data_IF_744202241086
#
_entry.id   IF_744202241086
#
_cell.length_a   1.000
_cell.length_b   1.000
_cell.length_c   1.000
_cell.angle_alpha   90.00
_cell.angle_beta   90.00
_cell.angle_gamma   90.00
#
_symmetry.space_group_name_H-M   'P 1'
#
loop_
_entity.id
_entity.type
_entity.pdbx_description
1 polymer ?
#
# COMPACT_ATOMS: atom_id res chain seq x y z
N UNK A 1 -4.12 8.98 -19.20
CA UNK A 1 -3.50 8.54 -20.04
C UNK A 1 -4.83 7.64 -20.43
N UNK A 2 -5.47 6.61 -19.95
CA UNK A 2 -5.92 5.52 -20.30
C UNK A 2 -7.27 6.65 -21.48
N UNK A 3 -7.88 7.50 -21.16
CA UNK A 3 -9.52 8.34 -22.11
C UNK A 3 -8.19 8.47 -23.65
N UNK A 4 -7.68 8.80 -23.53
CA UNK A 4 -6.24 9.28 -24.92
C UNK A 4 -6.51 8.08 -25.54
N UNK A 5 -6.07 6.86 -25.09
CA UNK A 5 -5.83 5.48 -25.46
C UNK A 5 -7.30 5.28 -26.05
N UNK A 6 -8.45 5.60 -25.49
CA UNK A 6 -9.76 4.71 -25.84
C UNK A 6 -10.38 5.28 -26.96
N UNK A 7 -10.51 6.67 -27.09
CA UNK A 7 -10.46 7.26 -28.62
C UNK A 7 -9.95 6.55 -29.61
N UNK A 8 -8.32 6.47 -29.55
CA UNK A 8 -7.64 5.59 -30.71
C UNK A 8 -8.79 4.32 -30.85
N UNK A 9 -8.67 3.30 -29.84
CA UNK A 9 -9.76 2.46 -29.71
C UNK A 9 -11.36 2.31 -30.31
N UNK A 10 -12.20 3.14 -29.61
CA UNK A 10 -13.22 3.40 -30.41
C UNK A 10 -13.16 3.91 -32.07
N UNK A 11 -12.04 4.37 -32.90
CA UNK A 11 -11.83 5.01 -33.74
C UNK A 11 -11.29 3.24 -34.72
N UNK A 12 -10.95 2.03 -34.16
CA UNK A 12 -11.40 0.84 -34.48
C UNK A 12 -12.01 0.25 -34.46
N UNK A 13 -12.75 0.22 -33.36
CA UNK A 13 -14.04 -0.49 -33.42
C UNK A 13 -15.07 -0.09 -34.21
N UNK A 14 -15.25 1.66 -34.45
CA UNK A 14 -16.06 2.08 -35.81
C UNK A 14 -15.57 2.10 -36.95
N UNK A 15 -14.61 0.71 -37.50
CA UNK A 15 -14.22 0.59 -38.63
C UNK A 15 -13.60 1.79 -39.63
N UNK A 16 -12.85 2.81 -38.34
CA UNK A 16 -12.50 4.01 -39.22
C UNK A 16 -11.27 3.94 -39.28
N UNK A 17 -10.50 3.40 -38.61
CA UNK A 17 -8.87 3.45 -38.41
C UNK A 17 -8.40 2.24 -38.27
N UNK A 18 -7.42 1.35 -38.47
CA UNK A 18 -6.87 0.46 -38.77
C UNK A 18 -5.80 0.41 -37.32
N UNK A 19 -5.54 -0.97 -36.56
CA UNK A 19 -4.73 -0.57 -35.58
C UNK A 19 -3.62 0.10 -35.72
N UNK A 20 -2.85 -0.57 -37.26
CA UNK A 20 -1.73 0.49 -37.55
C UNK A 20 -1.79 1.94 -37.63
N UNK A 21 -2.71 2.49 -37.81
CA UNK A 21 -2.89 3.76 -38.07
C UNK A 21 -3.25 4.33 -36.89
N UNK A 22 -3.59 3.96 -35.62
CA UNK A 22 -3.78 4.16 -34.52
C UNK A 22 -2.43 4.41 -34.01
N UNK A 23 -1.76 3.39 -33.94
CA UNK A 23 -0.67 3.14 -33.22
C UNK A 23 0.57 4.06 -34.09
N UNK A 24 0.86 4.33 -35.51
CA UNK A 24 1.62 5.23 -36.13
C UNK A 24 1.10 6.32 -35.93
N UNK A 25 -0.25 7.47 -35.53
CA UNK A 25 -1.00 7.83 -35.03
C UNK A 25 -0.47 8.67 -34.02
N UNK A 26 -0.50 7.94 -32.95
CA UNK A 26 -0.35 7.91 -31.78
C UNK A 26 1.35 8.57 -31.44
N UNK A 27 2.27 7.33 -32.15
CA UNK A 27 3.51 7.75 -32.02
C UNK A 27 4.23 9.41 -32.61
N UNK A 28 3.43 9.44 -33.84
CA UNK A 28 3.85 10.40 -34.49
C UNK A 28 3.21 11.87 -33.78
N UNK A 29 1.91 11.92 -33.03
CA UNK A 29 1.46 12.58 -32.04
C UNK A 29 1.92 12.91 -30.83
N UNK A 30 2.70 12.14 -30.43
CA UNK A 30 3.61 12.19 -29.18
C UNK A 30 4.81 12.91 -29.61
N UNK A 31 5.62 12.20 -30.44
CA UNK A 31 6.88 12.82 -30.92
C UNK A 31 6.58 14.79 -30.90
N UNK A 32 5.28 14.91 -31.67
CA UNK A 32 4.86 16.55 -31.92
C UNK A 32 4.58 17.19 -31.09
N UNK A 33 3.91 16.62 -30.25
CA UNK A 33 3.78 17.27 -28.49
C UNK A 33 4.65 17.49 -28.18
N UNK A 34 5.45 16.26 -27.92
CA UNK A 34 7.37 16.76 -27.13
C UNK A 34 8.17 17.80 -27.50
N UNK A 35 7.91 17.71 -29.10
CA UNK A 35 8.76 19.01 -29.65
C UNK A 35 7.95 20.27 -30.05
N UNK A 36 6.97 20.29 -29.41
CA UNK A 36 6.10 21.36 -29.25
C UNK A 36 6.02 22.05 -28.15
N UNK A 37 6.62 21.04 -26.71
CA UNK A 37 6.57 21.23 -25.28
C UNK A 37 8.11 21.53 -24.99
N UNK A 38 8.80 21.16 -25.56
CA UNK A 38 10.48 21.75 -25.52
C UNK A 38 11.15 22.64 -26.37
N UNK A 39 10.20 23.51 -27.26
CA UNK A 39 10.13 24.50 -27.73
C UNK A 39 10.30 25.75 -27.28
N UNK A 40 11.37 26.65 -26.88
CA UNK A 40 11.82 27.45 -26.00
C UNK A 40 10.67 28.90 -26.44
N UNK A 41 10.62 29.01 -28.11
CA UNK A 41 9.68 30.02 -28.04
C UNK A 41 8.20 29.94 -27.94
N UNK A 42 7.50 28.69 -27.56
CA UNK A 42 6.45 28.18 -26.99
C UNK A 42 6.29 28.28 -25.19
N UNK A 43 7.22 28.65 -24.61
CA UNK A 43 7.07 28.51 -23.23
C UNK A 43 5.62 29.60 -22.60
N UNK A 44 5.78 30.72 -23.10
CA UNK A 44 4.45 31.14 -22.87
C UNK A 44 3.00 30.21 -22.93
N UNK A 45 2.81 29.79 -24.15
CA UNK A 45 2.05 29.25 -24.99
C UNK A 45 1.87 27.70 -23.62
N UNK A 46 2.69 26.97 -23.50
CA UNK A 46 3.07 25.90 -22.24
C UNK A 46 2.69 26.44 -21.03
N UNK A 47 2.94 27.51 -20.46
CA UNK A 47 2.45 28.18 -19.42
C UNK A 47 0.95 28.40 -19.08
N UNK A 48 0.41 28.94 -20.06
CA UNK A 48 -0.96 29.37 -20.22
C UNK A 48 -1.34 28.10 -20.40
N UNK A 49 -1.04 26.84 -21.11
CA UNK A 49 -1.89 25.54 -20.71
C UNK A 49 -1.96 24.94 -19.92
N UNK A 50 -0.67 24.99 -19.04
CA UNK A 50 -0.55 24.51 -17.54
C UNK A 50 -1.92 25.24 -16.96
N UNK A 51 -1.78 26.32 -16.92
CA UNK A 51 -2.92 27.26 -16.14
C UNK A 51 -4.16 27.04 -16.13
N UNK A 52 -4.25 26.91 -17.82
CA UNK A 52 -5.82 26.06 -18.11
C UNK A 52 -6.08 24.87 -17.94
N UNK A 53 -5.65 23.82 -17.67
CA UNK A 53 -5.09 22.57 -17.02
C UNK A 53 -5.86 22.68 -15.63
N UNK A 54 -4.96 23.64 -14.85
CA UNK A 54 -5.28 23.41 -13.71
C UNK A 54 -6.80 23.68 -12.96
N UNK A 55 -7.05 24.54 -14.27
CA UNK A 55 -8.37 25.32 -13.72
C UNK A 55 -9.79 23.97 -14.83
N UNK A 56 -9.26 22.91 -14.90
CA UNK A 56 -10.44 21.82 -15.81
C UNK A 56 -9.84 20.56 -14.80
N UNK A 57 -9.11 20.44 -13.94
CA UNK A 57 -8.53 19.34 -13.08
C UNK A 57 -9.16 19.81 -11.54
N UNK A 58 -8.93 21.18 -11.16
CA UNK A 58 -9.02 22.10 -10.04
C UNK A 58 -7.67 21.91 -9.24
N UNK A 59 -7.22 22.60 -8.51
CA UNK A 59 -5.87 22.19 -7.49
C UNK A 59 -6.10 21.31 -6.43
N UNK A 60 -6.91 20.18 -6.25
CA UNK A 60 -7.47 19.62 -5.64
C UNK A 60 -6.50 18.43 -6.15
N UNK A 61 -5.28 18.21 -6.04
CA UNK A 61 -4.32 17.18 -6.36
C UNK A 61 -4.30 16.36 -4.93
N UNK A 62 -5.38 15.54 -4.07
CA UNK A 62 -5.57 15.26 -2.84
C UNK A 62 -5.24 13.68 -3.66
N UNK A 63 -4.26 13.26 -2.56
CA UNK A 63 -3.85 11.63 -2.90
C UNK A 63 -5.05 11.16 -2.80
N UNK A 64 -5.65 10.42 -3.04
CA UNK A 64 -6.79 9.27 -2.64
C UNK A 64 -6.32 8.34 -1.19
N UNK A 65 -7.31 8.25 0.00
CA UNK A 65 -7.29 7.93 1.12
C UNK A 65 -6.53 6.40 0.83
N UNK A 66 -7.25 5.91 -0.08
CA UNK A 66 -6.80 4.39 0.02
C UNK A 66 -6.44 3.99 -1.81
N UNK A 67 -5.70 3.33 -2.15
CA UNK A 67 -5.51 3.31 -3.70
C UNK A 67 -5.98 1.94 -4.13
N UNK A 68 -6.18 1.57 -5.03
CA UNK A 68 -7.08 0.71 -5.77
C UNK A 68 -6.00 -0.20 -6.89
N UNK A 69 -5.32 -0.97 -6.28
CA UNK A 69 -4.17 -1.93 -6.77
C UNK A 69 -5.04 -2.36 -7.95
N UNK A 70 -5.87 -3.03 -7.60
CA UNK A 70 -6.47 -4.04 -8.46
C UNK A 70 -7.31 -3.24 -9.97
N UNK A 71 -7.89 -2.30 -10.21
CA UNK A 71 -8.02 -1.40 -10.65
C UNK A 71 -7.27 -0.81 -11.26
N UNK A 72 -5.71 -0.42 -10.70
CA UNK A 72 -4.70 -0.13 -11.61
C UNK A 72 -4.19 -1.20 -12.51
N UNK A 73 -4.31 -2.08 -11.98
CA UNK A 73 -3.46 -3.54 -12.87
C UNK A 73 -4.45 -4.08 -13.59
N UNK A 74 -6.00 -3.62 -13.77
CA UNK A 74 -6.64 -3.81 -15.11
C UNK A 74 -6.52 -2.60 -16.09
N UNK A 75 -6.03 -1.41 -15.74
CA UNK A 75 -6.25 -0.26 -16.79
C UNK A 75 -5.05 -0.48 -17.13
N UNK A 76 -3.82 -0.34 -16.25
CA UNK A 76 -2.31 -0.80 -17.02
C UNK A 76 -2.48 -2.29 -18.14
N UNK A 77 -2.85 -2.94 -17.79
CA UNK A 77 -3.74 -4.11 -18.96
C UNK A 77 -4.17 -3.47 -20.01
N UNK A 78 -5.52 -3.31 -19.88
CA UNK A 78 -5.94 -2.21 -21.48
C UNK A 78 -4.86 -1.44 -21.88
N UNK A 79 -4.24 -0.23 -21.44
CA UNK A 79 -3.14 0.31 -21.79
C UNK A 79 -2.45 -0.41 -23.17
N UNK A 80 -1.95 -1.32 -22.39
CA UNK A 80 -0.64 -2.06 -23.27
C UNK A 80 -1.74 -2.37 -24.19
N UNK A 81 -2.61 -3.25 -24.18
CA UNK A 81 -3.85 -3.81 -24.74
C UNK A 81 -3.58 -2.73 -26.24
N UNK A 82 -4.24 -1.58 -25.50
CA UNK A 82 -4.46 -0.43 -27.33
C UNK A 82 -3.14 0.38 -27.18
N UNK A 83 -1.74 -0.18 -26.61
CA UNK A 83 -0.45 0.05 -27.52
C UNK A 83 -0.47 -0.47 -28.43
N UNK A 84 -0.72 -1.86 -28.19
CA UNK A 84 -0.35 -3.48 -28.79
C UNK A 84 -1.26 -3.66 -29.79
N UNK A 85 -2.73 -3.60 -30.07
CA UNK A 85 -3.90 -4.13 -30.46
C UNK A 85 -3.08 -5.26 -30.80
N UNK A 86 -2.95 -6.01 -29.97
CA UNK A 86 -2.58 -7.86 -29.64
C UNK A 86 -1.96 -7.87 -31.11
N UNK A 87 -0.49 -7.11 -31.92
CA UNK A 87 0.16 -7.31 -32.42
C UNK A 87 1.05 -8.28 -31.88
N UNK A 88 1.25 -9.64 -32.51
CA UNK A 88 2.29 -10.52 -32.35
C UNK A 88 3.40 -9.97 -31.67
N UNK A 89 4.38 -10.40 -31.05
CA UNK A 89 6.12 -9.91 -31.51
C UNK A 89 6.47 -10.78 -32.98
N UNK A 90 7.22 -10.26 -33.28
CA UNK A 90 7.21 -10.76 -34.96
C UNK A 90 8.61 -10.97 -35.18
N UNK A 91 9.43 -11.75 -34.17
CA UNK A 91 10.84 -12.22 -34.05
C UNK A 91 11.64 -10.68 -34.53
N UNK A 92 11.42 -9.74 -34.20
CA UNK A 92 12.10 -8.48 -34.05
C UNK A 92 13.06 -8.85 -33.28
N UNK A 93 14.39 -7.95 -33.23
CA UNK A 93 15.36 -8.38 -31.93
C UNK A 93 14.51 -7.65 -30.39
N UNK A 94 14.26 -8.94 -29.69
CA UNK A 94 14.10 -8.58 -27.91
C UNK A 94 14.71 -7.95 -26.84
N UNK A 95 15.97 -8.15 -27.50
CA UNK A 95 17.20 -7.98 -26.68
C UNK A 95 17.62 -6.16 -26.55
N UNK A 96 16.63 -5.40 -27.90
CA UNK A 96 17.02 -4.10 -27.80
C UNK A 96 16.76 -3.27 -26.59
N UNK A 97 17.57 -2.65 -25.86
CA UNK A 97 17.78 -1.60 -24.46
C UNK A 97 16.21 -0.91 -25.11
N UNK A 98 15.94 -0.49 -24.08
CA UNK A 98 14.85 0.69 -23.93
C UNK A 98 15.74 2.25 -24.27
N UNK A 99 14.99 2.49 -24.86
CA UNK A 99 15.44 4.30 -25.55
C UNK A 99 14.31 5.28 -25.38
N UNK A 100 14.79 6.26 -24.37
CA UNK A 100 13.80 7.11 -24.20
C UNK A 100 14.70 8.36 -25.35
N UNK A 101 13.24 8.88 -26.30
CA UNK A 101 13.64 9.95 -27.14
C UNK A 101 14.09 11.28 -26.32
N UNK A 102 14.79 11.99 -26.71
CA UNK A 102 15.31 13.46 -26.42
C UNK A 102 14.39 14.29 -26.02
N UNK A 103 14.37 14.82 -25.13
CA UNK A 103 12.92 15.77 -25.06
C UNK A 103 11.69 14.91 -24.88
N UNK A 104 11.60 14.01 -24.82
CA UNK A 104 10.41 12.98 -23.99
C UNK A 104 9.97 13.77 -22.73
N UNK A 105 11.09 13.79 -22.06
CA UNK A 105 10.61 14.23 -20.38
C UNK A 105 9.58 15.57 -19.80
N UNK A 106 9.79 16.16 -21.31
CA UNK A 106 8.56 17.45 -20.89
C UNK A 106 7.28 16.99 -21.08
N UNK A 107 6.81 15.52 -21.26
CA UNK A 107 5.76 15.34 -21.38
C UNK A 107 5.11 14.78 -19.93
N UNK A 108 6.65 14.42 -19.43
CA UNK A 108 5.97 14.40 -18.00
C UNK A 108 6.34 15.38 -16.86
N UNK A 109 7.05 16.52 -17.17
CA UNK A 109 7.48 17.40 -15.87
C UNK A 109 6.04 18.56 -14.92
N UNK A 110 4.91 18.31 -16.07
CA UNK A 110 3.90 18.36 -15.15
C UNK A 110 3.77 17.52 -14.23
N UNK A 111 3.66 16.43 -14.48
CA UNK A 111 3.02 15.31 -13.84
C UNK A 111 4.43 15.03 -12.29
N UNK A 112 5.41 15.38 -12.69
CA UNK A 112 6.30 15.44 -11.78
C UNK A 112 7.35 16.88 -11.44
N UNK A 113 6.54 17.93 -10.32
CA UNK A 113 7.37 18.90 -10.55
C UNK A 113 8.24 19.13 -9.81
N UNK A 114 8.42 17.73 -8.94
CA UNK A 114 9.72 17.61 -7.79
C UNK A 114 10.62 17.05 -8.12
N UNK A 115 10.57 15.99 -9.39
CA UNK A 115 11.77 15.51 -10.76
C UNK A 115 12.80 16.22 -11.40
N UNK A 116 13.94 15.97 -11.88
CA UNK A 116 14.54 16.85 -12.56
C UNK A 116 14.53 16.21 -13.78
N UNK A 117 14.85 16.09 -15.17
CA UNK A 117 14.51 15.63 -15.77
C UNK A 117 15.62 14.58 -16.41
N UNK A 118 16.30 14.21 -15.76
CA UNK A 118 17.36 13.32 -16.08
C UNK A 118 16.41 12.15 -15.32
N UNK A 119 15.64 12.26 -14.17
CA UNK A 119 14.80 11.40 -13.33
C UNK A 119 13.79 11.11 -14.17
N UNK A 120 12.99 12.35 -14.63
CA UNK A 120 12.09 11.77 -15.38
C UNK A 120 12.66 10.90 -16.88
N UNK A 121 13.30 11.15 -17.11
CA UNK A 121 14.00 9.95 -18.08
C UNK A 121 13.88 8.90 -17.74
N UNK A 122 14.51 8.30 -16.27
CA UNK A 122 14.39 6.92 -15.77
C UNK A 122 13.19 6.66 -15.63
N UNK A 123 11.83 7.76 -15.44
CA UNK A 123 10.92 6.91 -15.55
C UNK A 123 10.36 6.25 -16.64
N UNK A 124 10.52 7.30 -17.56
CA UNK A 124 10.61 6.56 -18.83
C UNK A 124 10.91 5.70 -19.22
N UNK A 125 12.16 5.71 -19.09
CA UNK A 125 13.05 4.53 -19.28
C UNK A 125 12.49 2.85 -18.80
N UNK A 126 12.33 3.18 -17.54
CA UNK A 126 12.17 1.82 -16.51
C UNK A 126 10.35 1.15 -16.78
N UNK A 127 9.74 2.63 -17.52
CA UNK A 127 8.60 2.02 -17.98
C UNK A 127 7.82 1.36 -19.29
N UNK A 128 8.94 1.95 -20.29
CA UNK A 128 8.95 1.37 -21.31
C UNK A 128 8.35 0.13 -21.81
N UNK A 129 7.54 -0.03 -22.90
CA UNK A 129 7.49 -1.16 -23.50
C UNK A 129 8.60 -2.15 -24.14
N UNK A 130 8.59 -3.54 -23.87
CA UNK A 130 9.48 -4.27 -24.08
C UNK A 130 9.93 -4.45 -25.26
N UNK A 131 10.75 -4.82 -26.27
CA UNK A 131 11.09 -5.19 -27.94
C UNK A 131 10.38 -6.02 -28.14
N UNK A 132 10.11 -6.38 -29.41
CA UNK A 132 10.12 -7.30 -30.41
C UNK A 132 8.66 -7.06 -30.81
N UNK A 133 8.17 -6.03 -30.81
CA UNK A 133 7.20 -5.22 -31.81
C UNK A 133 7.95 -4.37 -32.97
N UNK A 134 7.65 -4.78 -34.01
CA UNK A 134 8.13 -4.43 -34.79
C UNK A 134 7.64 -2.95 -35.37
N UNK A 135 6.63 -2.41 -34.84
CA UNK A 135 5.60 -1.37 -35.09
C UNK A 135 6.35 -0.65 -33.83
N UNK A 136 6.69 -1.02 -32.88
CA UNK A 136 6.93 -0.47 -31.95
C UNK A 136 8.37 -0.05 -31.50
N UNK A 137 9.58 -1.19 -32.42
CA UNK A 137 10.52 -0.43 -32.61
C UNK A 137 11.36 0.62 -33.42
N UNK A 138 11.11 1.31 -32.88
CA UNK A 138 11.26 2.78 -34.41
C UNK A 138 12.87 2.91 -33.78
N UNK A 139 12.96 3.97 -34.92
CA UNK A 139 14.35 4.35 -34.08
C UNK A 139 15.14 5.20 -33.35
N UNK A 140 14.00 6.18 -33.22
CA UNK A 140 14.04 6.77 -32.22
C UNK A 140 13.36 6.72 -30.27
N UNK A 141 12.58 5.68 -30.73
CA UNK A 141 12.31 4.89 -29.44
C UNK A 141 10.63 5.46 -29.05
N UNK A 142 10.42 6.21 -29.89
CA UNK A 142 8.14 6.84 -29.16
C UNK A 142 7.43 5.61 -29.02
N UNK A 143 7.57 4.46 -30.10
CA UNK A 143 6.62 3.61 -29.90
C UNK A 143 6.69 2.94 -28.72
N UNK A 144 7.52 2.92 -27.83
CA UNK A 144 7.71 2.40 -26.70
C UNK A 144 7.71 2.39 -25.29
N UNK A 145 7.22 4.15 -25.62
CA UNK A 145 6.96 5.07 -24.61
C UNK A 145 5.34 4.66 -23.86
N UNK A 146 5.28 4.02 -22.57
CA UNK A 146 4.59 3.79 -21.97
C UNK A 146 4.22 4.84 -21.25
N UNK A 147 3.12 5.96 -21.53
CA UNK A 147 2.71 7.27 -20.89
C UNK A 147 2.33 6.89 -19.95
N UNK A 148 1.14 5.91 -19.60
CA UNK A 148 0.30 5.40 -18.65
C UNK A 148 1.50 4.82 -16.94
N UNK A 149 2.11 3.77 -17.67
CA UNK A 149 2.56 3.39 -16.37
C UNK A 149 3.73 4.58 -15.76
N UNK A 150 4.26 5.40 -16.74
CA UNK A 150 5.07 6.41 -16.65
C UNK A 150 4.86 7.36 -15.91
N UNK A 151 3.36 7.96 -15.46
CA UNK A 151 2.84 8.83 -14.94
C UNK A 151 1.97 8.33 -13.78
N UNK A 152 2.55 7.08 -13.49
CA UNK A 152 2.30 6.45 -12.22
C UNK A 152 3.75 5.72 -11.67
N UNK A 153 4.76 6.54 -11.88
CA UNK A 153 6.15 6.39 -11.43
C UNK A 153 6.85 5.64 -11.64
N UNK A 154 7.95 5.53 -11.17
CA UNK A 154 8.93 4.82 -11.99
C UNK A 154 8.71 3.18 -11.95
N UNK A 155 9.22 2.45 -13.06
CA UNK A 155 8.92 0.87 -13.42
C UNK A 155 10.11 0.35 -12.81
N UNK A 156 11.35 0.61 -12.00
CA UNK A 156 12.30 -0.32 -11.75
C UNK A 156 12.94 1.10 -10.84
N UNK A 157 13.84 0.73 -9.90
CA UNK A 157 15.20 1.65 -8.93
C UNK A 157 16.82 0.97 -9.64
N UNK A 158 17.32 1.45 -10.98
CA UNK A 158 18.29 1.11 -11.72
C UNK A 158 19.46 1.62 -11.31
N UNK A 159 19.47 2.64 -10.49
CA UNK A 159 20.03 3.26 -9.40
C UNK A 159 19.63 3.71 -8.36
N UNK A 160 19.98 4.10 -7.21
CA UNK A 160 19.76 4.66 -6.44
C UNK A 160 18.62 6.35 -6.67
N UNK A 161 17.71 6.43 -6.35
CA UNK A 161 16.69 7.35 -6.15
C UNK A 161 16.01 8.60 -4.97
N UNK A 162 16.57 9.78 -5.16
CA UNK A 162 16.01 10.63 -4.23
C UNK A 162 14.74 11.70 -4.85
N UNK A 163 13.99 11.37 -3.33
CA UNK A 163 12.96 11.97 -4.34
C UNK A 163 12.89 13.78 -2.83
N UNK A 164 13.15 15.06 -3.33
CA UNK A 164 12.30 16.12 -2.66
C UNK A 164 11.27 16.55 -2.13
N UNK A 165 10.15 16.34 -1.73
CA UNK A 165 8.90 17.02 -1.89
C UNK A 165 8.78 18.14 -1.32
N UNK A 166 7.81 19.22 -1.48
CA UNK A 166 7.70 20.04 -0.83
C UNK A 166 6.19 20.37 -0.49
N UNK A 167 6.15 20.19 0.73
CA UNK A 167 4.14 20.76 1.16
C UNK A 167 4.22 22.12 0.78
N UNK A 168 5.00 22.69 0.45
CA UNK A 168 4.24 24.59 0.85
C UNK A 168 3.97 24.55 -0.58
N UNK A 169 4.61 23.87 -1.56
CA UNK A 169 4.07 24.35 -3.29
C UNK A 169 2.95 24.16 -3.50
N UNK A 170 1.88 23.11 -2.81
CA UNK A 170 0.87 22.59 -3.11
C UNK A 170 0.91 21.45 -4.30
N UNK A 171 -0.35 20.86 -4.77
CA UNK A 171 -0.47 20.08 -5.34
C UNK A 171 0.54 18.86 -5.70
N UNK A 172 1.13 18.45 -6.35
CA UNK A 172 2.06 17.53 -6.37
C UNK A 172 3.30 17.41 -6.35
N UNK A 173 3.65 18.78 -5.67
CA UNK A 173 4.99 19.05 -4.54
C UNK A 173 4.73 18.44 -3.10
N UNK A 174 3.11 18.51 -2.90
CA UNK A 174 2.71 18.41 -1.78
C UNK A 174 3.10 16.98 -1.18
N UNK A 175 2.05 16.75 -2.29
CA UNK A 175 1.80 14.71 -2.23
C UNK A 175 1.33 14.24 -3.62
N UNK A 176 1.81 12.93 -3.49
CA UNK A 176 1.72 12.24 -5.02
C UNK A 176 1.94 10.88 -4.19
N UNK A 177 1.57 9.68 -5.65
CA UNK A 177 1.12 8.35 -5.52
C UNK A 177 2.04 7.75 -6.58
N UNK A 178 2.98 6.69 -6.67
CA UNK A 178 3.37 5.82 -7.19
C UNK A 178 2.72 4.35 -7.15
N UNK A 179 2.17 4.07 -8.20
CA UNK A 179 1.28 3.17 -8.39
C UNK A 179 1.36 1.71 -8.93
N UNK A 180 2.95 1.76 -9.73
CA UNK A 180 3.92 0.87 -10.15
C UNK A 180 4.45 0.05 -9.42
N UNK A 181 4.65 -0.96 -9.47
CA UNK A 181 5.48 -2.25 -9.30
C UNK A 181 6.36 -1.98 -9.53
N UNK A 182 7.11 -1.74 -8.69
CA UNK A 182 8.49 -0.92 -8.70
C UNK A 182 9.54 -1.92 -8.46
N UNK A 183 10.51 -2.29 -9.81
CA UNK A 183 11.50 -3.53 -9.15
C UNK A 183 12.92 -3.15 -9.27
N UNK A 184 14.14 -3.40 -9.27
CA UNK A 184 15.49 -2.93 -9.31
C UNK A 184 16.68 -3.13 -7.75
N UNK A 185 17.62 -2.81 -8.01
CA UNK A 185 18.92 -3.21 -7.31
C UNK A 185 18.84 -2.24 -6.21
N UNK A 186 18.47 -0.40 -6.94
CA UNK A 186 18.70 0.39 -6.88
C UNK A 186 17.64 1.32 -4.80
N UNK A 187 17.85 2.29 -4.44
CA UNK A 187 17.16 2.28 -3.02
C UNK A 187 16.65 3.81 -3.00
N UNK A 188 15.28 3.94 -2.37
CA UNK A 188 14.91 4.89 -2.30
C UNK A 188 15.10 5.76 -1.22
N UNK A 189 15.52 7.09 -1.77
CA UNK A 189 15.43 8.16 -0.38
C UNK A 189 14.48 9.11 -0.47
N UNK A 190 13.05 9.35 0.51
CA UNK A 190 12.61 10.29 0.76
C UNK A 190 12.86 11.57 1.16
N UNK A 191 13.01 12.85 1.16
CA UNK A 191 13.34 14.05 1.43
C UNK A 191 12.34 15.15 1.24
N UNK A 192 12.03 16.30 2.09
CA UNK A 192 11.14 17.37 2.10
C UNK A 192 10.41 17.14 2.83
N UNK A 193 9.22 17.99 2.77
CA UNK A 193 8.31 17.77 3.57
C UNK A 193 6.87 17.49 3.33
N UNK A 194 7.24 17.48 1.77
CA UNK A 194 5.76 16.28 1.03
C UNK A 194 5.53 14.83 1.13
N UNK A 195 4.65 14.37 0.87
CA UNK A 195 3.92 13.60 1.26
C UNK A 195 4.27 12.30 -0.04
N UNK A 196 5.04 10.92 0.42
CA UNK A 196 5.01 10.42 -0.94
C UNK A 196 4.16 8.86 -0.92
N UNK A 197 3.46 8.49 -0.88
CA UNK A 197 2.51 7.07 -1.58
C UNK A 197 2.71 6.05 -2.39
N UNK A 198 3.24 5.02 -1.77
CA UNK A 198 3.62 3.74 -2.62
C UNK A 198 2.49 2.72 -2.62
N UNK A 199 2.23 2.38 -3.37
CA UNK A 199 0.78 1.43 -3.72
C UNK A 199 1.00 0.20 -4.77
N UNK A 200 2.03 0.06 -5.26
CA UNK A 200 2.76 -0.66 -5.82
C UNK A 200 2.67 -1.92 -5.00
N UNK A 201 2.94 -3.46 -6.07
CA UNK A 201 3.92 -4.47 -5.61
C UNK A 201 5.20 -4.79 -5.73
N UNK A 202 6.00 -3.56 -4.57
CA UNK A 202 7.43 -3.35 -4.52
C UNK A 202 7.81 -4.67 -4.89
N UNK A 203 9.26 -4.72 -5.11
CA UNK A 203 10.19 -5.98 -5.43
C UNK A 203 11.78 -5.02 -5.16
N UNK A 204 11.78 -4.00 -5.44
CA UNK A 204 13.34 -3.88 -5.20
C UNK A 204 13.98 -3.56 -4.07
N UNK A 205 15.19 -3.72 -4.12
CA UNK A 205 16.08 -4.59 -2.71
C UNK A 205 16.97 -3.25 -1.95
N UNK A 206 17.28 -2.76 -2.90
CA UNK A 206 18.13 -1.29 -2.05
C UNK A 206 17.47 -0.80 -0.93
N UNK A 207 16.40 -1.29 -0.83
CA UNK A 207 15.89 -0.19 0.91
C UNK A 207 14.90 0.88 0.45
N UNK A 208 14.64 1.50 1.80
CA UNK A 208 14.00 2.53 1.75
C UNK A 208 14.10 3.25 2.66
N UNK A 209 14.84 4.50 3.08
CA UNK A 209 15.58 5.58 3.51
C UNK A 209 14.30 7.09 3.58
N UNK A 210 13.36 7.32 4.84
CA UNK A 210 12.70 8.17 5.14
C UNK A 210 13.55 9.47 5.76
N UNK A 211 13.99 10.18 5.12
CA UNK A 211 14.63 11.16 5.95
C UNK A 211 13.91 12.95 6.24
N UNK A 212 12.79 12.92 5.35
CA UNK A 212 11.84 13.95 5.56
C UNK A 212 10.44 13.33 4.86
N UNK A 213 9.58 14.63 5.65
CA UNK A 213 8.24 14.44 5.34
C UNK A 213 7.59 13.15 5.83
N UNK A 214 6.51 12.71 5.03
CA UNK A 214 5.75 11.17 5.08
C UNK A 214 6.36 10.46 3.81
N UNK A 215 5.90 9.25 4.45
CA UNK A 215 6.32 8.08 3.02
C UNK A 215 4.95 7.40 3.70
N UNK A 216 3.63 7.12 2.76
CA UNK A 216 2.70 5.69 3.60
C UNK A 216 2.40 4.83 2.35
N UNK A 217 2.65 3.94 3.01
CA UNK A 217 2.38 2.13 2.19
C UNK A 217 1.13 1.68 2.23
N UNK A 218 0.61 2.34 0.92
CA UNK A 218 -0.51 1.39 0.30
C UNK A 218 -1.11 -0.35 -0.08
N UNK A 219 -0.01 -0.72 -0.37
CA UNK A 219 0.71 -1.59 -0.62
C UNK A 219 1.20 -2.99 0.60
N UNK A 220 1.11 -4.29 0.43
CA UNK A 220 1.59 -4.83 1.76
C UNK A 220 3.62 -5.08 1.45
N UNK A 221 3.78 -5.03 0.24
CA UNK A 221 4.99 -4.93 0.23
C UNK A 221 5.69 -3.47 -0.41
N UNK A 222 4.75 -2.75 -0.08
CA UNK A 222 5.02 -1.11 -0.87
C UNK A 222 6.61 -0.35 -0.73
N UNK A 223 7.31 -1.52 0.41
CA UNK A 223 8.84 -0.97 0.96
C UNK A 223 9.62 -1.93 0.28
N UNK A 224 8.98 -2.79 -0.86
CA UNK A 224 10.23 -4.11 -1.46
C UNK A 224 11.06 -4.72 -0.23
N UNK A 225 11.75 -5.73 -0.42
CA UNK A 225 12.93 -6.30 -0.59
C UNK A 225 13.72 -6.24 0.48
N UNK A 226 14.30 -4.46 0.58
CA UNK A 226 15.27 -3.84 1.21
C UNK A 226 15.02 -3.66 2.61
N UNK A 227 15.84 -3.13 3.40
CA UNK A 227 15.81 -2.39 4.88
C UNK A 227 14.84 -1.48 4.98
N UNK A 228 14.62 -0.92 6.37
CA UNK A 228 13.53 0.22 5.73
C UNK A 228 14.43 1.26 7.45
N UNK A 229 14.63 2.70 6.75
CA UNK A 229 15.23 3.31 7.83
C UNK A 229 14.26 4.56 7.78
N UNK A 230 13.62 4.69 9.08
CA UNK A 230 12.84 5.42 9.27
C UNK A 230 13.31 6.82 10.14
N UNK A 231 13.52 8.26 9.22
CA UNK A 231 14.30 9.32 10.36
C UNK A 231 13.31 10.40 10.24
N UNK A 232 12.03 10.19 9.95
CA UNK A 232 10.68 11.04 9.89
C UNK A 232 9.45 10.61 9.79
N UNK A 233 8.33 10.09 9.17
CA UNK A 233 7.39 9.82 9.28
C UNK A 233 6.69 8.48 7.80
N UNK A 234 6.83 7.84 8.43
CA UNK A 234 6.22 6.66 8.05
C UNK A 234 4.50 6.03 8.27
N UNK A 235 3.58 5.80 7.39
CA UNK A 235 2.23 5.81 7.36
C UNK A 235 2.07 4.16 6.95
N UNK A 236 1.57 3.19 7.40
CA UNK A 236 0.99 2.14 6.82
C UNK A 236 -0.45 2.42 6.72
N UNK A 237 -0.60 1.93 5.81
CA UNK A 237 -2.53 2.29 4.83
C UNK A 237 -2.66 1.25 3.99
N UNK A 238 -2.46 -0.21 5.04
CA UNK A 238 -3.11 -1.46 4.70
C UNK A 238 -4.28 -1.97 4.80
N UNK A 239 -4.75 -2.92 4.45
CA UNK A 239 -5.97 -3.85 4.94
C UNK A 239 -5.83 -5.09 5.23
N UNK A 240 -4.47 -5.00 5.17
CA UNK A 240 -3.71 -6.58 5.30
C UNK A 240 -2.18 -6.45 6.00
N UNK A 241 -1.87 -7.97 5.95
CA UNK A 241 0.02 -7.73 6.43
C UNK A 241 0.85 -6.88 5.77
N UNK A 242 1.20 -6.09 6.08
CA UNK A 242 2.58 -5.08 5.68
C UNK A 242 4.06 -5.98 5.92
N UNK A 243 4.64 -6.04 5.03
CA UNK A 243 5.90 -6.69 4.74
C UNK A 243 6.59 -5.67 4.45
N UNK A 244 7.95 -5.78 5.29
CA UNK A 244 9.40 -4.87 5.25
C UNK A 244 10.02 -6.29 5.29
N UNK A 245 11.03 -6.69 4.05
CA UNK A 245 11.58 -7.26 3.32
C UNK A 245 13.00 -7.90 4.35
N UNK A 246 13.46 -6.43 4.55
CA UNK A 246 14.75 -6.85 5.84
C UNK A 246 14.85 -6.11 7.20
N UNK A 247 15.51 -5.10 7.20
CA UNK A 247 15.75 -4.58 8.76
C UNK A 247 14.83 -3.58 8.58
N UNK A 248 13.99 -2.92 9.88
CA UNK A 248 13.33 -1.88 10.31
C UNK A 248 14.21 -1.37 11.55
N UNK A 249 14.67 -0.03 10.97
CA UNK A 249 15.16 0.90 12.31
C UNK A 249 14.35 2.65 12.41
N UNK A 250 14.22 2.63 13.38
CA UNK A 250 13.53 4.12 13.09
C UNK A 250 14.10 4.86 14.35
N UNK A 251 14.45 6.15 13.70
CA UNK A 251 15.25 7.54 14.67
C UNK A 251 14.29 8.19 15.90
N UNK A 252 15.16 8.53 17.18
CA UNK A 252 14.75 8.85 17.99
C UNK A 252 13.25 9.88 17.77
N UNK A 253 13.38 10.64 16.77
CA UNK A 253 12.84 11.89 16.18
C UNK A 253 11.32 10.96 14.87
N UNK A 254 11.40 10.21 15.11
CA UNK A 254 10.89 9.40 13.58
C UNK A 254 9.39 9.17 14.42
N UNK A 255 8.47 8.54 13.93
CA UNK A 255 6.71 8.09 13.83
C UNK A 255 6.91 6.98 12.63
N UNK A 256 6.13 5.62 13.14
CA UNK A 256 5.53 4.90 12.25
C UNK A 256 3.96 5.02 12.86
N UNK A 257 3.10 5.29 12.27
CA UNK A 257 1.84 4.93 12.61
C UNK A 257 1.14 3.88 11.67
N UNK A 258 0.15 3.29 12.45
CA UNK A 258 -0.41 2.19 11.83
C UNK A 258 -1.80 1.82 11.93
N UNK A 259 -2.64 1.85 11.20
CA UNK A 259 -4.17 1.74 11.45
C UNK A 259 -4.22 0.08 11.90
N UNK A 260 -5.19 -0.20 12.69
CA UNK A 260 -5.82 -1.65 13.57
C UNK A 260 -7.01 -1.68 13.12
N UNK A 261 -7.37 -2.44 11.75
CA UNK A 261 -8.95 -2.08 11.67
C UNK A 261 -9.38 -3.86 11.71
N UNK A 262 -8.35 -4.83 11.54
CA UNK A 262 -8.77 -6.24 11.62
C UNK A 262 -7.52 -6.96 11.82
N UNK A 263 -7.53 -8.40 12.25
CA UNK A 263 -6.56 -9.37 12.92
C UNK A 263 -5.79 -9.56 12.06
N UNK A 264 -5.71 -9.22 10.69
CA UNK A 264 -4.88 -9.42 10.01
C UNK A 264 -4.35 -7.66 9.43
N UNK A 265 -4.02 -6.62 9.98
CA UNK A 265 -3.54 -5.63 10.38
C UNK A 265 -1.94 -5.90 10.43
N UNK A 266 -1.09 -6.66 10.49
CA UNK A 266 0.39 -6.75 11.21
C UNK A 266 0.95 -5.92 10.30
N UNK A 267 2.56 -5.63 10.63
CA UNK A 267 3.82 -4.54 10.52
C UNK A 267 4.20 -6.29 10.57
N UNK A 268 4.55 -7.00 9.81
CA UNK A 268 5.81 -7.98 9.52
C UNK A 268 6.98 -7.54 9.31
N UNK A 269 8.41 -7.35 9.60
CA UNK A 269 9.76 -6.74 9.49
C UNK A 269 10.30 -8.93 9.68
N UNK A 270 10.84 -8.81 7.92
CA UNK A 270 11.84 -10.33 7.90
C UNK A 270 12.44 -10.29 9.10
N UNK A 271 13.19 -8.76 9.17
CA UNK A 271 14.87 -8.91 9.48
C UNK A 271 14.52 -8.56 11.42
N UNK A 272 15.62 -7.67 11.78
CA UNK A 272 15.66 -7.23 12.98
C UNK A 272 14.77 -6.22 13.30
N UNK A 273 14.29 -5.60 14.34
CA UNK A 273 13.55 -4.25 14.35
C UNK A 273 14.00 -3.73 15.30
N UNK A 274 15.06 -2.27 15.24
CA UNK A 274 15.33 -1.28 16.33
C UNK A 274 14.53 0.08 16.38
N UNK A 275 13.37 -0.14 17.26
CA UNK A 275 12.60 0.85 17.55
C UNK A 275 12.94 2.60 18.09
N UNK A 276 12.62 3.41 18.23
CA UNK A 276 12.87 4.13 18.67
C UNK A 276 11.36 5.88 18.67
N UNK A 277 11.96 6.58 18.85
CA UNK A 277 10.75 7.48 18.72
C UNK A 277 9.30 7.25 19.09
N UNK A 278 8.20 7.75 17.69
CA UNK A 278 6.92 7.59 18.27
C UNK A 278 6.30 6.13 17.47
N UNK A 279 5.30 5.62 18.19
CA UNK A 279 4.67 4.62 17.70
C UNK A 279 2.64 5.05 18.14
N UNK A 280 2.14 5.30 16.79
CA UNK A 280 1.02 5.78 16.74
C UNK A 280 0.07 4.54 16.55
N UNK A 281 -0.87 4.32 16.93
CA UNK A 281 -1.59 2.76 16.57
C UNK A 281 -2.92 2.98 16.39
N UNK A 282 -3.93 3.55 15.79
CA UNK A 282 -5.35 3.65 15.82
C UNK A 282 -6.14 2.48 15.09
N UNK A 283 -7.08 2.10 16.04
CA UNK A 283 -7.95 1.14 16.03
C UNK A 283 -9.02 1.61 15.28
N UNK A 284 -9.39 2.79 15.07
CA UNK A 284 -10.62 2.71 14.71
C UNK A 284 -12.02 2.77 15.84
N UNK A 285 -12.55 1.31 15.29
CA UNK A 285 -13.65 0.91 16.14
C UNK A 285 -13.28 -0.36 16.00
N UNK A 286 -12.40 -1.04 16.07
CA UNK A 286 -11.89 -2.53 16.10
C UNK A 286 -11.58 -2.74 17.38
N UNK A 287 -11.88 -3.82 17.78
CA UNK A 287 -11.69 -4.42 19.17
C UNK A 287 -10.92 -5.96 19.11
N UNK A 288 -9.69 -6.42 19.09
CA UNK A 288 -10.06 -7.54 19.67
C UNK A 288 -10.13 -8.48 20.29
N UNK A 289 -10.62 -9.69 19.78
CA UNK A 289 -11.44 -10.81 20.93
C UNK A 289 -10.01 -11.35 21.57
N UNK A 290 -8.91 -11.40 20.93
CA UNK A 290 -7.94 -12.37 21.81
C UNK A 290 -6.82 -11.40 21.38
N UNK A 291 -5.12 -12.09 21.95
CA UNK A 291 -4.38 -11.24 21.65
C UNK A 291 -3.68 -11.04 20.98
N UNK A 292 -3.40 -9.68 19.60
CA UNK A 292 -2.94 -9.68 18.81
C UNK A 292 -1.98 -8.92 18.59
N UNK A 293 -0.85 -9.95 17.27
CA UNK A 293 0.53 -9.57 17.09
C UNK A 293 0.76 -8.26 16.46
N UNK A 294 0.77 -7.22 16.81
CA UNK A 294 0.57 -5.85 15.91
C UNK A 294 2.14 -5.45 14.81
N UNK A 295 3.02 -5.80 15.09
CA UNK A 295 4.41 -6.07 14.58
C UNK A 295 4.77 -7.03 14.70
N UNK A 296 5.45 -7.82 14.18
CA UNK A 296 6.46 -8.96 14.01
C UNK A 296 7.62 -9.10 13.70
N UNK A 297 8.66 -9.59 14.46
CA UNK A 297 10.07 -9.53 13.66
C UNK A 297 11.43 -10.59 14.08
N UNK A 298 12.37 -10.63 13.49
CA UNK A 298 13.58 -11.57 14.18
C UNK A 298 13.94 -11.42 15.66
N UNK A 299 14.20 -10.20 15.51
CA UNK A 299 14.50 -9.41 17.26
C UNK A 299 13.82 -8.40 17.32
N UNK A 300 13.74 -7.98 18.42
CA UNK A 300 13.13 -6.69 18.96
C UNK A 300 14.96 -6.19 19.63
N UNK A 301 15.72 -5.02 18.83
CA UNK A 301 16.92 -4.57 19.11
C UNK A 301 16.80 -3.65 20.30
N UNK A 302 15.62 -2.32 20.71
CA UNK A 302 15.37 -1.96 20.98
C UNK A 302 13.25 -0.94 20.88
N UNK A 303 13.51 -0.26 21.70
CA UNK A 303 11.60 -0.40 22.15
C UNK A 303 11.84 1.16 21.92
N UNK A 304 10.25 1.59 20.94
CA UNK A 304 9.76 3.26 21.13
C UNK A 304 9.93 3.77 22.58
N UNK A 305 9.85 4.76 22.61
CA UNK A 305 10.38 6.30 23.50
C UNK A 305 8.40 6.79 23.77
N UNK A 306 7.87 6.30 22.85
CA UNK A 306 6.37 6.90 23.36
C UNK A 306 5.44 5.97 22.31
N UNK A 307 4.58 5.35 22.68
CA UNK A 307 3.36 4.73 22.22
C UNK A 307 2.28 5.35 22.35
N UNK A 308 1.26 5.77 21.26
CA UNK A 308 -0.25 6.28 21.48
C UNK A 308 -0.91 5.53 20.60
N UNK A 309 -1.78 4.78 21.53
CA UNK A 309 -2.92 4.08 21.01
C UNK A 309 -4.28 4.91 21.28
N UNK A 310 -4.98 5.14 19.95
CA UNK A 310 -6.09 5.65 19.73
C UNK A 310 -7.02 4.60 19.65
N UNK A 311 -7.75 4.00 20.82
CA UNK A 311 -8.81 2.69 20.97
C UNK A 311 -10.05 3.33 21.18
N UNK A 312 -11.11 2.47 20.90
CA UNK A 312 -12.30 2.44 21.44
C UNK A 312 -12.42 2.75 23.03
N UNK A 313 -13.71 3.17 23.20
CA UNK A 313 -13.80 3.62 24.82
C UNK A 313 -13.45 2.70 25.93
N UNK A 314 -14.21 1.02 24.89
CA UNK A 314 -14.35 0.12 25.98
C UNK A 314 -13.22 -1.03 25.61
N UNK A 315 -12.23 -0.57 25.00
CA UNK A 315 -10.72 -1.64 24.54
C UNK A 315 -10.35 -1.99 26.14
N UNK A 316 -10.23 -3.36 26.56
CA UNK A 316 -9.64 -3.58 27.21
C UNK A 316 -8.35 -4.17 27.30
N UNK A 317 -6.53 -4.12 26.78
CA UNK A 317 -5.89 -4.62 26.24
C UNK A 317 -4.70 -3.60 26.73
N UNK A 318 -3.60 -4.25 26.94
CA UNK A 318 -1.99 -3.58 27.39
C UNK A 318 -1.38 -4.10 25.71
N UNK A 319 -0.06 -2.57 25.59
CA UNK A 319 1.20 -2.93 24.66
C UNK A 319 2.02 -3.93 25.34
N UNK A 320 2.41 -4.99 24.72
CA UNK A 320 3.60 -5.67 25.48
C UNK A 320 4.93 -5.58 24.28
N UNK A 321 5.69 -5.82 24.33
CA UNK A 321 6.85 -6.18 23.82
C UNK A 321 7.26 -7.62 23.94
N UNK A 322 7.25 -8.44 23.31
CA UNK A 322 7.78 -10.01 22.86
C UNK A 322 8.93 -10.03 22.30
N UNK A 323 9.89 -11.59 22.53
CA UNK A 323 11.18 -11.72 21.96
C UNK A 323 10.68 -10.83 20.29
N UNK A 324 9.56 -11.51 19.50
CA UNK A 324 9.90 -11.55 18.53
C UNK A 324 8.44 -10.05 17.67
N UNK A 325 8.55 -9.04 18.66
CA UNK A 325 7.64 -7.70 18.24
C UNK A 325 6.80 -7.16 19.34
N UNK A 326 5.69 -6.61 19.00
CA UNK A 326 4.57 -5.78 19.92
C UNK A 326 3.06 -6.80 19.51
N UNK A 327 2.87 -7.04 20.60
CA UNK A 327 1.14 -7.61 20.96
C UNK A 327 0.49 -6.50 21.72
N UNK A 328 -0.62 -6.62 21.37
CA UNK A 328 -2.09 -6.58 22.21
C UNK A 328 -2.14 -7.76 23.07
N UNK A 329 -1.74 -7.54 24.23
CA UNK A 329 -2.67 -8.48 25.39
C UNK A 329 -3.43 -8.22 25.59
N UNK A 330 -4.47 -9.01 25.67
CA UNK A 330 -5.42 -8.53 26.63
C UNK A 330 -6.13 -9.47 28.01
N UNK A 331 -6.70 -8.58 29.09
CA UNK A 331 -6.69 -9.11 30.12
C UNK A 331 -7.63 -10.27 30.39
N UNK A 332 -7.19 -11.38 31.20
CA UNK A 332 -8.07 -12.68 30.90
C UNK A 332 -8.98 -12.63 31.96
N UNK A 333 -10.11 -12.11 31.36
CA UNK A 333 -11.31 -12.86 32.18
C UNK A 333 -11.30 -14.08 32.08
N UNK A 334 -10.61 -14.93 33.10
CA UNK A 334 -11.01 -15.78 33.59
C UNK A 334 -9.83 -16.52 34.77
N UNK A 335 -9.32 -16.22 35.83
CA UNK A 335 -9.42 -17.10 36.89
C UNK A 335 -9.79 -17.16 38.25
N UNK A 336 -11.15 -17.27 38.07
CA UNK A 336 -11.65 -17.46 39.52
C UNK A 336 -10.72 -18.62 40.29
N UNK A 337 -10.00 -18.48 41.44
CA UNK A 337 -9.66 -19.29 42.27
C UNK A 337 -10.54 -20.37 42.46
N UNK A 338 -10.81 -21.37 42.50
CA UNK A 338 -11.57 -22.33 42.96
C UNK A 338 -10.89 -22.87 44.18
N UNK A 339 -12.09 -22.07 44.96
CA UNK A 339 -11.31 -22.50 46.66
C UNK A 339 -12.00 -23.89 46.94
N UNK A 340 -10.99 -24.81 46.25
CA UNK A 340 -10.95 -26.10 46.63
C UNK A 340 -11.34 -26.57 48.63
N UNK A 341 -12.25 -26.61 48.82
CA UNK A 341 -11.72 -26.80 50.54
C UNK A 341 -11.62 -28.28 50.48
N UNK A 342 -10.60 -28.71 51.71
CA UNK A 342 -9.96 -29.38 52.72
C UNK A 342 -11.21 -29.96 52.95
N UNK A 343 -12.03 -31.28 52.73
CA UNK A 343 -12.06 -32.10 53.88
C UNK A 343 -11.81 -33.46 53.63
N UNK A 344 -10.81 -34.11 54.64
CA UNK A 344 -10.06 -34.98 54.69
C UNK A 344 -11.23 -35.85 55.62
N UNK A 345 -11.79 -36.97 55.26
CA UNK A 345 -12.10 -38.29 56.23
C UNK A 345 -12.13 -39.40 55.19
N UNK A 346 -11.43 -40.39 56.12
CA UNK A 346 -11.39 -41.68 55.72
C UNK A 346 -12.08 -43.23 55.60
N UNK A 347 -11.70 -44.18 55.78
CA UNK A 347 -12.02 -45.34 54.69
C UNK A 347 -13.33 -46.42 54.71
N UNK A 348 -13.98 -46.91 53.64
CA UNK A 348 -14.29 -48.36 54.13
C UNK A 348 -13.89 -49.54 52.60
N UNK A 349 -14.03 -50.57 53.59
CA UNK A 349 -13.46 -51.70 52.56
C UNK A 349 -14.57 -52.68 51.85
N UNK A 350 -13.58 -54.03 50.96
CA UNK A 350 -14.28 -55.22 50.87
C UNK A 350 -14.38 -54.95 49.39
N UNK A 351 -13.93 -56.01 48.83
CA UNK A 351 -13.80 -56.74 47.33
C UNK A 351 -14.57 -57.89 46.96
N UNK A 352 -14.23 -59.04 46.16
CA UNK A 352 -14.72 -58.87 44.54
C UNK A 352 -16.02 -59.88 43.80
N UNK A 353 -15.86 -60.13 42.77
CA UNK A 353 -15.53 -61.49 41.89
C UNK A 353 -16.24 -61.27 40.75
N UNK A 354 -15.66 -61.51 39.78
CA UNK A 354 -16.20 -62.34 38.00
C UNK A 354 -16.87 -61.74 37.44
N UNK A 355 -16.97 -62.18 36.09
CA UNK A 355 -16.02 -63.05 34.93
C UNK A 355 -16.69 -62.23 33.32
N UNK A 356 -15.73 -63.35 33.00
CA UNK A 356 -15.67 -62.68 31.16
C UNK A 356 -16.95 -63.12 30.64
N UNK A 357 -17.07 -63.66 29.03
CA UNK A 357 -16.63 -62.80 27.88
C UNK A 357 -18.06 -62.76 26.82
N UNK A 358 -17.80 -62.18 25.96
CA UNK A 358 -17.91 -62.02 24.13
C UNK A 358 -19.17 -62.27 23.29
N UNK A 359 -19.60 -62.12 22.95
CA UNK A 359 -19.90 -61.72 20.88
C UNK A 359 -20.87 -61.39 20.39
N UNK A 360 -20.05 -60.97 19.63
CA UNK A 360 -20.81 -60.44 17.49
C UNK A 360 -21.58 -59.31 17.17
N UNK A 361 -21.46 -58.84 16.21
CA UNK A 361 -21.44 -58.37 14.97
C UNK A 361 -22.78 -58.26 14.19
N UNK A 362 -23.38 -57.83 13.08
CA UNK A 362 -23.08 -56.97 11.96
C UNK A 362 -24.15 -56.25 12.08
N UNK A 363 -23.21 -54.86 10.83
CA UNK A 363 -24.08 -54.07 10.10
C UNK A 363 -25.15 -54.71 8.96
N UNK A 364 -25.88 -52.99 8.61
CA UNK A 364 -26.19 -52.93 7.59
C UNK A 364 -26.18 -51.40 7.03
N UNK A 365 -25.57 -51.54 5.76
CA UNK A 365 -25.50 -50.41 4.51
C UNK A 365 -26.62 -49.60 3.81
N UNK A 366 -26.50 -48.34 3.43
CA UNK A 366 -27.15 -48.12 2.24
C UNK A 366 -26.60 -46.19 1.80
N UNK A 367 -25.83 -46.01 0.42
CA UNK A 367 -26.05 -45.52 -0.46
C UNK A 367 -26.96 -43.79 -0.47
N UNK A 368 -25.65 -43.30 -0.87
CA UNK A 368 -26.30 -42.36 -1.99
C UNK A 368 -27.48 -41.08 -2.63
N UNK A 369 -27.02 -39.93 -2.41
CA UNK A 369 -26.81 -39.15 -3.47
C UNK A 369 -28.22 -38.20 -4.52
N UNK A 370 -28.56 -37.22 -4.33
CA UNK A 370 -28.86 -36.54 -5.56
C UNK A 370 -28.85 -34.97 -5.60
N UNK A 371 -28.05 -34.15 -6.55
CA UNK A 371 -28.45 -32.73 -6.87
C UNK A 371 -29.69 -32.86 -7.39
N UNK A 372 -30.15 -31.47 -7.98
CA UNK A 372 -30.17 -31.01 -9.18
C UNK A 372 -29.98 -29.55 -9.71
N UNK A 373 -30.14 -28.84 -10.29
CA UNK A 373 -29.83 -27.37 -11.15
C UNK A 373 -31.33 -26.73 -11.43
N UNK A 374 -30.81 -25.42 -11.86
CA UNK A 374 -31.90 -24.38 -12.50
C UNK A 374 -32.65 -23.55 -11.40
N UNK A 375 -32.81 -21.86 -11.51
CA UNK A 375 -32.70 -21.12 -13.03
C UNK A 375 -33.05 -19.64 -12.84
N UNK A 376 -32.44 -18.57 -13.17
CA UNK A 376 -32.38 -17.28 -13.68
C UNK A 376 -34.02 -16.60 -13.31
N UNK A 377 -33.70 -15.13 -12.98
CA UNK A 377 -34.02 -14.11 -13.53
C UNK A 377 -33.34 -12.70 -13.07
N UNK A 378 -33.54 -11.65 -14.03
CA UNK A 378 -32.99 -10.40 -14.69
C UNK A 378 -33.90 -9.15 -13.90
N UNK A 379 -33.23 -7.72 -13.31
CA UNK A 379 -33.60 -7.42 -12.19
C UNK A 379 -33.24 -5.39 -12.56
N UNK A 380 -33.19 -5.14 -13.43
CA UNK A 380 -32.67 -3.28 -13.16
C UNK A 380 -32.74 -2.58 -12.51
N UNK A 381 -32.18 -1.93 -12.14
CA UNK A 381 -31.78 -0.18 -11.83
C UNK A 381 -32.35 0.55 -10.77
N UNK A 382 -31.60 1.41 -10.16
CA UNK A 382 -32.49 2.54 -9.17
C UNK A 382 -31.63 3.26 -8.77
N UNK A 383 -31.03 4.70 -9.52
CA UNK A 383 -30.23 5.48 -8.56
C UNK A 383 -30.08 6.29 -7.35
N UNK A 384 -29.07 7.21 -7.13
CA UNK A 384 -28.54 8.36 -6.49
C UNK A 384 -29.73 9.63 -6.55
N UNK A 385 -29.50 10.26 -5.48
CA UNK A 385 -28.68 10.40 -4.85
C UNK A 385 -28.40 11.77 -2.95
N UNK A 386 -27.83 11.86 -2.36
CA UNK A 386 -27.60 13.18 -1.69
C UNK A 386 -27.04 12.87 -0.05
N UNK A 387 -26.12 13.91 -0.23
CA UNK A 387 -25.61 14.81 1.19
C UNK A 387 -25.42 14.64 2.83
N UNK A 388 -24.73 15.27 3.01
CA UNK A 388 -24.24 15.19 4.97
C UNK A 388 -23.53 14.39 5.34
N UNK A 389 -21.97 14.68 5.48
CA UNK A 389 -21.66 16.31 6.58
C UNK A 389 -20.58 16.07 7.25
N UNK A 390 -20.01 17.56 7.24
CA UNK A 390 -18.46 17.30 7.44
C UNK A 390 -18.54 17.86 8.90
N UNK A 391 -17.94 17.03 9.81
CA UNK A 391 -17.97 17.14 10.98
C UNK A 391 -16.14 17.00 11.41
N UNK A 392 -15.20 18.19 11.86
CA UNK A 392 -14.10 18.40 12.23
C UNK A 392 -13.94 17.96 13.54
N UNK A 393 -12.52 16.92 14.00
CA UNK A 393 -11.75 16.27 15.42
C UNK A 393 -10.99 16.81 15.70
N UNK A 394 -10.56 18.00 16.96
CA UNK A 394 -9.83 18.55 17.77
C UNK A 394 -10.77 18.61 19.15
N UNK A 395 -9.54 18.44 20.23
CA UNK A 395 -8.47 17.62 20.56
C UNK A 395 -8.71 17.02 21.75
N UNK A 396 -7.77 15.92 22.30
CA UNK A 396 -7.28 15.97 23.84
C UNK A 396 -6.61 15.05 24.04
N UNK A 397 -5.39 15.66 24.77
CA UNK A 397 -4.65 14.90 26.13
C UNK A 397 -3.49 14.17 26.22
N UNK A 398 -2.20 15.14 25.37
CA UNK A 398 -1.20 14.31 25.77
C UNK A 398 -0.70 14.43 27.69
N UNK A 399 -0.42 13.27 27.66
CA UNK A 399 0.31 12.97 29.13
C UNK A 399 2.02 12.39 28.77
N UNK A 400 2.76 13.06 29.55
CA UNK A 400 4.02 13.43 30.31
C UNK A 400 4.15 12.15 31.05
N UNK A 401 5.45 10.89 30.62
CA UNK A 401 5.44 10.11 31.52
C UNK A 401 7.17 10.65 31.49
N UNK A 402 7.39 10.48 33.05
CA UNK A 402 9.19 10.77 33.66
C UNK A 402 9.23 9.24 33.63
N UNK A 403 10.57 8.93 32.72
CA UNK A 403 11.67 7.97 33.26
C UNK A 403 12.41 7.73 34.14
N UNK A 404 11.98 6.94 34.87
CA UNK A 404 12.65 6.10 36.18
C UNK A 404 13.28 4.65 36.16
N UNK A 405 14.28 4.13 34.99
CA UNK A 405 14.91 3.05 35.35
C UNK A 405 13.98 1.62 35.80
N UNK A 406 13.69 0.73 34.58
CA UNK A 406 13.90 -0.70 34.13
C UNK A 406 11.90 -0.80 34.49
N UNK A 407 11.51 -1.41 33.01
CA UNK A 407 9.71 -1.45 33.09
C UNK A 407 9.38 -0.72 33.23
N UNK A 408 8.32 0.02 31.72
CA UNK A 408 7.30 0.78 31.77
C UNK A 408 6.31 -0.26 32.03
N UNK A 409 5.39 0.16 33.15
CA UNK A 409 3.88 -0.87 32.82
C UNK A 409 3.48 0.24 32.70
N UNK A 410 2.55 0.84 31.56
CA UNK A 410 1.37 1.40 31.68
C UNK A 410 -0.18 0.87 31.95
N UNK A 411 -0.11 1.20 33.61
CA UNK A 411 -1.61 0.85 34.32
C UNK A 411 -2.78 1.97 33.73
N UNK A 412 -3.40 2.26 32.60
CA UNK A 412 -4.77 2.66 33.16
C UNK A 412 -5.94 2.45 34.17
N UNK A 413 -6.17 3.64 35.23
CA UNK A 413 -6.78 3.22 36.24
C UNK A 413 -8.20 4.52 36.24
N UNK A 414 -9.48 4.26 35.90
CA UNK A 414 -10.51 5.95 35.91
C UNK A 414 -10.93 5.61 37.20
N UNK A 415 -10.57 6.83 37.90
CA UNK A 415 -11.09 7.56 38.94
C UNK A 415 -12.91 7.93 38.84
N UNK A 416 -13.54 6.78 39.30
CA UNK A 416 -14.84 6.94 39.48
C UNK A 416 -15.79 7.35 40.00
N UNK A 417 -16.09 9.04 39.35
CA UNK A 417 -17.35 9.86 39.55
C UNK A 417 -18.49 9.66 39.63
N UNK A 418 -18.92 8.78 41.01
CA UNK A 418 -20.32 8.71 40.79
C UNK A 418 -21.33 10.00 41.15
N UNK A 419 -21.69 10.15 39.91
CA UNK A 419 -23.30 11.29 40.01
C UNK A 419 -23.90 11.15 41.24
N UNK A 420 -24.44 11.13 41.97
CA UNK A 420 -25.38 10.95 43.06
C UNK A 420 -26.80 11.63 42.88
N UNK A 421 -27.54 10.96 42.53
CA UNK A 421 -29.33 11.60 41.87
C UNK A 421 -29.50 12.49 41.18
#
# INVERSE_FOLDING_TARGET
MLRASELGYDRIVAGMHSCLDVIGGRMTATAIAASNLYDSDKAAAKEQGLAAGRLLVGDDITVEEKSDYESYQQDKATYLYRMTYNLKKDGSDTTKPMVVPKGAEVLLESRYPYLSSDEIRYVLYTTGVPSGYSVLDDAEGWGRLNLFEASNGYGAFVTDVTVNMDASKGGLNAADNWKNDISGDGALVKQGTGMLVLSGNNSYTGGTTVEGGTIRADYGTAFGAGDVVNNSTVVENTEDTMTIGGDYTQGDNATLEMTVSSADDVLQITGDASFGGKLVLNFEDYQPDENLDIITCSNVLSQFDEIECNVPADFEGEIVYTDSGLRVQLDDESETPDSGNSDTSKPDTSNPDSSTPDTSKPDTDTSASSKPEGTVSEGQQGNNPATGDTTAYLPVAALLVVSLGGSAVVLYRKKRLQKSL
#
